data_IF_714923426345
#
_entry.id   IF_714923426345
#
_cell.length_a   1.000
_cell.length_b   1.000
_cell.length_c   1.000
_cell.angle_alpha   90.00
_cell.angle_beta   90.00
_cell.angle_gamma   90.00
#
_symmetry.space_group_name_H-M   'P 1'
#
loop_
_entity.id
_entity.type
_entity.pdbx_description
1 polymer ?
#
# COMPACT_ATOMS: atom_id res chain seq x y z
N UNK A 1 -42.85 6.38 -11.67
CA UNK A 1 -41.53 5.44 -11.34
C UNK A 1 -40.54 6.29 -12.49
N UNK A 2 -39.53 6.87 -11.29
CA UNK A 2 -38.58 7.57 -12.34
C UNK A 2 -37.27 7.27 -12.02
N UNK A 3 -36.95 6.18 -11.35
CA UNK A 3 -35.74 5.56 -10.91
C UNK A 3 -35.68 4.52 -11.73
N UNK A 4 -36.70 2.98 -11.68
CA UNK A 4 -36.43 1.95 -12.06
C UNK A 4 -37.04 1.88 -13.51
N UNK A 5 -37.39 2.76 -14.13
CA UNK A 5 -37.98 2.45 -15.41
C UNK A 5 -37.49 1.59 -16.58
N UNK A 6 -36.42 1.96 -16.62
CA UNK A 6 -35.34 1.03 -17.45
C UNK A 6 -34.12 0.67 -16.80
N UNK A 7 -33.24 -0.56 -17.35
CA UNK A 7 -32.50 -1.42 -16.82
C UNK A 7 -30.94 -0.49 -16.89
N UNK A 8 -31.04 0.81 -18.29
CA UNK A 8 -29.99 1.45 -17.92
C UNK A 8 -30.22 2.67 -16.47
N UNK A 9 -31.38 3.34 -16.69
CA UNK A 9 -31.50 3.93 -15.58
C UNK A 9 -31.61 3.54 -14.12
N UNK A 10 -32.13 2.06 -13.89
CA UNK A 10 -31.79 1.22 -12.61
C UNK A 10 -29.99 1.22 -11.98
N UNK A 11 -29.17 1.07 -13.63
CA UNK A 11 -27.87 0.66 -13.18
C UNK A 11 -27.13 2.52 -12.46
N UNK A 12 -27.84 3.53 -13.18
CA UNK A 12 -26.91 4.46 -13.32
C UNK A 12 -27.88 4.73 -11.90
N UNK A 13 -28.91 4.78 -11.04
CA UNK A 13 -29.16 4.93 -9.96
C UNK A 13 -29.02 4.12 -8.61
N UNK A 14 -28.68 2.73 -8.95
CA UNK A 14 -27.79 1.41 -8.35
C UNK A 14 -26.57 2.29 -8.17
N UNK A 15 -25.90 2.72 -9.44
CA UNK A 15 -24.56 3.26 -9.20
C UNK A 15 -24.19 4.73 -8.78
N UNK A 16 -24.97 5.85 -8.56
CA UNK A 16 -24.77 6.67 -8.23
C UNK A 16 -25.11 6.86 -6.95
N UNK A 17 -26.54 6.39 -6.27
CA UNK A 17 -27.39 6.16 -5.11
C UNK A 17 -27.01 5.58 -4.08
N UNK A 18 -26.29 4.19 -4.55
CA UNK A 18 -26.13 3.34 -4.35
C UNK A 18 -24.60 2.96 -3.87
N UNK A 19 -23.52 3.40 -4.71
CA UNK A 19 -22.53 2.80 -4.38
C UNK A 19 -21.59 4.19 -4.03
N UNK A 20 -21.61 5.50 -4.79
CA UNK A 20 -21.62 6.35 -4.61
C UNK A 20 -22.07 7.15 -3.33
N UNK A 21 -23.10 6.63 -3.13
CA UNK A 21 -23.99 7.22 -2.25
C UNK A 21 -24.67 8.69 -2.17
N UNK A 22 -24.86 8.92 -3.81
CA UNK A 22 -25.37 10.10 -3.54
C UNK A 22 -26.44 10.12 -3.60
N UNK A 23 -27.03 11.23 -2.30
CA UNK A 23 -28.29 11.63 -2.07
C UNK A 23 -29.42 10.43 -1.84
N UNK A 24 -28.49 9.55 -1.35
CA UNK A 24 -29.21 8.21 -1.09
C UNK A 24 -30.26 8.36 0.22
N UNK A 25 -30.37 9.18 1.10
CA UNK A 25 -31.56 9.63 1.55
C UNK A 25 -32.67 9.90 1.43
N UNK A 26 -32.88 10.47 0.12
CA UNK A 26 -34.25 10.83 -0.63
C UNK A 26 -34.31 9.87 -1.46
N UNK A 27 -33.68 8.76 -2.07
CA UNK A 27 -34.07 7.73 -2.55
C UNK A 27 -34.86 6.51 -1.96
N UNK A 28 -33.99 6.45 -1.21
CA UNK A 28 -34.35 5.75 0.42
C UNK A 28 -36.08 5.74 1.06
N UNK A 29 -35.87 7.12 0.92
CA UNK A 29 -37.20 7.86 1.24
C UNK A 29 -38.38 7.56 0.39
N UNK A 30 -38.15 7.79 -0.87
CA UNK A 30 -39.12 7.00 -2.22
C UNK A 30 -39.52 5.85 -2.15
N UNK A 31 -38.82 5.00 -2.28
CA UNK A 31 -38.39 3.19 -1.99
C UNK A 31 -39.58 2.99 -0.71
N UNK A 32 -38.72 3.42 0.33
CA UNK A 32 -40.02 3.22 1.80
C UNK A 32 -41.41 3.30 1.45
N UNK A 33 -41.90 4.51 0.75
CA UNK A 33 -43.05 4.94 0.12
C UNK A 33 -43.91 3.92 -0.45
N UNK A 34 -43.33 2.83 -0.81
CA UNK A 34 -43.56 1.73 -2.01
C UNK A 34 -43.80 0.43 -1.62
N UNK A 35 -42.01 0.36 -1.12
CA UNK A 35 -42.38 -1.45 -0.28
C UNK A 35 -41.32 -1.49 0.61
N UNK A 36 -41.32 -1.54 1.76
CA UNK A 36 -40.46 -2.06 2.81
C UNK A 36 -39.24 -3.16 1.90
N UNK A 37 -40.06 -4.01 1.73
CA UNK A 37 -38.87 -5.24 1.04
C UNK A 37 -37.82 -4.55 -0.11
N UNK A 38 -38.56 -4.04 -0.48
CA UNK A 38 -37.43 -3.17 -1.85
C UNK A 38 -36.32 -2.52 -1.02
N UNK A 39 -36.92 -1.86 0.11
CA UNK A 39 -35.64 -0.75 1.12
C UNK A 39 -34.59 -1.75 1.46
N UNK A 40 -35.46 -2.37 2.07
CA UNK A 40 -34.47 -3.77 2.43
C UNK A 40 -33.21 -4.63 1.78
N UNK A 41 -33.88 -4.77 0.69
CA UNK A 41 -32.62 -5.10 -0.76
C UNK A 41 -31.69 -4.46 -1.04
N UNK A 42 -32.21 -3.22 -1.12
CA UNK A 42 -31.28 -1.88 -1.31
C UNK A 42 -30.12 -1.22 -0.85
N UNK A 43 -30.79 -1.65 0.54
CA UNK A 43 -29.51 -1.63 1.86
C UNK A 43 -28.73 -2.64 1.47
N UNK A 44 -29.05 -4.01 1.90
CA UNK A 44 -28.70 -5.66 1.36
C UNK A 44 -27.26 -4.68 0.50
N UNK A 45 -27.91 -4.48 -0.67
CA UNK A 45 -26.72 -3.62 -2.11
C UNK A 45 -25.80 -3.13 -1.62
N UNK A 46 -26.35 -1.96 -0.66
CA UNK A 46 -25.36 -0.88 -0.37
C UNK A 46 -24.67 -1.07 0.53
N UNK A 47 -24.89 -2.21 1.17
CA UNK A 47 -23.64 -2.76 2.28
C UNK A 47 -22.28 -3.50 1.90
N UNK A 48 -23.05 -4.34 1.08
CA UNK A 48 -22.00 -5.26 -0.08
C UNK A 48 -21.08 -4.58 -0.96
N UNK A 49 -21.76 -3.49 -1.75
CA UNK A 49 -20.94 -3.10 -2.70
C UNK A 49 -20.24 -1.75 -2.23
N UNK A 50 -20.67 -1.34 -0.38
CA UNK A 50 -19.66 -0.54 0.00
C UNK A 50 -18.29 -1.55 0.74
N UNK A 51 -18.78 -2.57 1.07
CA UNK A 51 -17.87 -3.09 1.94
C UNK A 51 -16.73 -3.98 0.59
N UNK A 52 -17.39 -3.95 -0.50
CA UNK A 52 -16.43 -4.56 -1.32
C UNK A 52 -15.75 -3.49 -1.91
N UNK A 53 -15.83 -1.70 -2.36
CA UNK A 53 -15.08 -1.15 -2.47
C UNK A 53 -14.28 -0.62 -1.70
N UNK A 54 -14.38 -0.75 -0.06
CA UNK A 54 -13.39 -0.35 0.66
C UNK A 54 -11.88 -1.29 1.10
N UNK A 55 -12.85 -2.67 0.56
CA UNK A 55 -11.61 -3.68 0.91
C UNK A 55 -10.89 -3.96 -0.18
N UNK A 56 -11.09 -2.81 -1.94
CA UNK A 56 -10.54 -3.30 -2.86
C UNK A 56 -9.21 -1.82 -2.36
N UNK A 57 -9.94 -0.92 -1.97
CA UNK A 57 -9.13 0.41 -1.62
C UNK A 57 -8.28 0.16 -0.46
N UNK A 58 -8.42 -0.44 0.40
CA UNK A 58 -7.87 -1.35 1.75
C UNK A 58 -6.50 -1.97 0.88
N UNK A 59 -6.78 -3.24 0.30
CA UNK A 59 -5.74 -3.77 -0.81
C UNK A 59 -4.36 -2.80 -1.86
N UNK A 60 -5.36 -1.97 -2.30
CA UNK A 60 -4.19 -0.87 -2.99
C UNK A 60 -3.45 0.03 -2.15
N UNK A 61 -3.96 0.74 -0.96
CA UNK A 61 -3.38 1.06 -0.19
C UNK A 61 -2.20 0.58 0.64
N UNK A 62 -2.34 -0.73 1.25
CA UNK A 62 -1.51 -1.62 1.62
C UNK A 62 -0.74 -1.61 0.82
N UNK A 63 -0.80 -2.38 -0.44
CA UNK A 63 0.00 -2.44 -1.44
C UNK A 63 1.23 -1.37 -1.70
N UNK A 64 0.56 -0.31 -1.55
CA UNK A 64 1.10 0.89 -1.96
C UNK A 64 1.99 1.23 -0.88
N UNK A 65 1.92 1.07 0.40
CA UNK A 65 2.11 1.21 1.81
C UNK A 65 3.70 0.07 1.90
N UNK A 66 3.29 -1.00 1.39
CA UNK A 66 4.83 -1.94 1.37
C UNK A 66 5.55 -1.83 0.55
N UNK A 67 5.02 -1.31 -0.61
CA UNK A 67 6.38 -0.84 -2.10
C UNK A 67 6.77 0.34 -1.27
N UNK A 68 6.68 1.34 -0.66
CA UNK A 68 7.23 2.17 -0.03
C UNK A 68 8.04 1.81 0.83
N UNK A 69 7.43 1.01 1.91
CA UNK A 69 8.71 0.31 3.42
C UNK A 69 9.35 -0.37 2.80
N UNK A 70 9.32 -1.15 1.52
CA UNK A 70 10.56 -2.29 1.08
C UNK A 70 11.58 -1.28 0.14
N UNK A 71 10.94 0.20 -0.54
CA UNK A 71 11.97 0.70 -0.62
C UNK A 71 13.11 1.11 -0.23
N UNK A 72 12.37 1.91 1.10
CA UNK A 72 13.03 2.17 2.65
C UNK A 72 13.76 1.53 2.94
N UNK A 73 13.66 0.24 3.28
CA UNK A 73 14.40 -0.84 3.63
C UNK A 73 15.83 -1.29 3.38
N UNK A 74 15.99 -1.34 1.65
CA UNK A 74 16.75 -1.47 1.19
C UNK A 74 17.73 -0.46 0.97
N UNK A 75 17.19 1.15 0.73
CA UNK A 75 18.16 2.27 1.50
C UNK A 75 18.49 2.36 2.41
N UNK A 76 17.73 1.60 3.45
CA UNK A 76 18.33 1.68 5.15
C UNK A 76 19.51 0.63 5.31
N UNK A 77 19.45 -0.55 4.44
CA UNK A 77 20.17 -2.16 4.67
C UNK A 77 21.15 -1.30 3.54
N UNK A 78 21.18 -0.23 2.44
CA UNK A 78 22.23 -0.10 1.41
C UNK A 78 23.37 0.75 2.39
N UNK A 79 22.84 1.79 3.31
CA UNK A 79 23.33 2.65 3.85
C UNK A 79 24.15 2.33 5.20
N UNK A 80 23.48 0.95 5.93
CA UNK A 80 24.23 0.91 6.54
C UNK A 80 25.42 -0.27 6.36
N UNK A 81 25.12 -1.06 5.23
CA UNK A 81 26.74 -1.29 5.07
C UNK A 81 27.57 -1.13 4.44
N UNK A 82 27.09 0.30 3.52
CA UNK A 82 28.19 1.56 3.25
C UNK A 82 28.87 2.02 4.46
N UNK A 83 28.22 2.45 5.48
CA UNK A 83 28.68 2.97 6.90
C UNK A 83 29.59 1.90 7.29
N UNK A 84 29.41 0.59 7.53
CA UNK A 84 30.14 -0.75 8.12
C UNK A 84 31.57 -0.98 7.11
N UNK A 85 31.25 -0.74 5.71
CA UNK A 85 32.33 -0.65 5.26
C UNK A 85 33.38 0.08 4.91
N UNK A 86 32.93 1.15 5.22
CA UNK A 86 33.75 2.16 5.61
C UNK A 86 34.31 2.88 6.20
N UNK A 87 33.46 1.80 7.88
CA UNK A 87 34.01 1.86 8.98
C UNK A 87 35.32 1.09 9.25
N UNK A 88 35.30 -0.42 8.00
CA UNK A 88 36.27 -1.82 7.99
C UNK A 88 37.17 -0.75 7.26
N UNK A 89 36.72 0.01 5.97
CA UNK A 89 38.45 0.94 5.50
C UNK A 89 38.70 1.82 6.27
N UNK A 90 37.92 2.68 7.53
CA UNK A 90 39.30 3.44 7.99
C UNK A 90 40.20 2.23 9.31
N UNK A 91 39.45 1.30 9.11
CA UNK A 91 40.55 0.17 10.57
C UNK A 91 41.59 -0.26 9.72
N UNK A 92 41.35 -0.26 8.47
CA UNK A 92 42.70 -1.01 7.50
C UNK A 92 43.02 0.17 6.88
N UNK A 93 42.63 1.18 6.37
CA UNK A 93 43.75 1.83 5.31
C UNK A 93 44.82 2.70 6.40
N UNK A 94 45.40 2.08 6.92
CA UNK A 94 46.88 2.24 7.76
C UNK A 94 47.50 4.02 6.71
N UNK A 95 47.81 3.66 5.37
CA UNK A 95 48.31 5.03 4.49
C UNK A 95 47.32 6.00 4.39
N UNK A 96 45.79 5.99 4.93
CA UNK A 96 45.15 7.12 4.69
C UNK A 96 44.67 7.69 3.53
N UNK A 97 44.73 6.71 2.37
CA UNK A 97 44.80 7.16 1.18
C UNK A 97 43.52 7.13 0.75
N UNK A 98 42.64 6.33 1.23
CA UNK A 98 41.19 6.37 0.83
C UNK A 98 40.62 4.40 -0.08
N UNK A 99 42.18 4.25 -0.19
CA UNK A 99 42.05 3.73 -1.12
C UNK A 99 43.24 1.96 -0.22
N UNK A 100 42.25 0.43 -1.02
CA UNK A 100 42.67 -0.41 -0.35
C UNK A 100 44.17 -0.98 -1.15
N UNK A 101 45.25 -0.66 -0.82
CA UNK A 101 46.52 -1.40 -1.24
C UNK A 101 46.61 -3.13 -1.24
N UNK A 102 47.76 -3.52 -2.02
CA UNK A 102 47.56 -4.92 -2.27
C UNK A 102 48.22 -5.38 -1.02
N UNK A 103 49.07 -4.53 -0.36
CA UNK A 103 49.52 -5.26 1.13
C UNK A 103 48.90 -4.56 2.54
N UNK A 104 47.88 -3.94 2.46
CA UNK A 104 46.97 -3.72 3.31
C UNK A 104 46.07 -4.79 3.26
N UNK A 105 45.93 -4.96 2.08
CA UNK A 105 44.81 -6.15 1.69
C UNK A 105 45.57 -7.43 2.19
N UNK A 106 46.67 -7.86 1.86
CA UNK A 106 47.14 -8.99 2.59
C UNK A 106 47.69 -8.98 4.21
N UNK A 107 47.98 -8.06 4.64
CA UNK A 107 48.22 -7.88 6.06
C UNK A 107 46.69 -8.40 6.90
N UNK A 108 45.63 -7.53 6.30
CA UNK A 108 43.91 -8.50 7.28
C UNK A 108 43.94 -9.14 6.90
N UNK A 109 44.57 -10.15 5.49
CA UNK A 109 44.24 -11.73 5.53
C UNK A 109 45.31 -12.60 6.15
N UNK A 110 46.01 -11.68 7.11
CA UNK A 110 47.08 -12.83 7.45
C UNK A 110 47.01 -12.45 9.61
N UNK A 111 46.20 -11.76 9.25
CA UNK A 111 45.03 -11.40 10.91
C UNK A 111 44.14 -12.07 11.48
N UNK A 112 44.38 -12.86 12.53
CA UNK A 112 43.56 -14.16 12.59
C UNK A 112 42.32 -13.35 13.30
N UNK A 113 41.48 -11.87 13.74
CA UNK A 113 40.48 -11.41 13.63
C UNK A 113 39.67 -11.13 12.34
N UNK A 114 40.26 -11.42 11.76
CA UNK A 114 39.10 -11.19 9.94
C UNK A 114 38.96 -12.48 9.64
N UNK A 115 39.13 -13.78 10.16
CA UNK A 115 38.83 -14.62 9.44
C UNK A 115 37.53 -15.44 10.18
N UNK A 116 37.09 -14.78 11.77
CA UNK A 116 35.95 -14.86 12.36
C UNK A 116 34.19 -14.34 12.35
#
# INVERSE_FOLDING_TARGET
QLYFSSISSSMYTLMLNGIFMDNIGSVVADIAQQSPMAVLLFWVFVLISSLTVMNMLIAVICEAVSSVAATEKELLTASFVKQKMQLLFEEIDESGDGLISRDEFLTVLTNPKATQ
#
